data_IF_639159733536
#
_entry.id   IF_639159733536
#
_cell.length_a   1.000
_cell.length_b   1.000
_cell.length_c   1.000
_cell.angle_alpha   90.00
_cell.angle_beta   90.00
_cell.angle_gamma   90.00
#
_symmetry.space_group_name_H-M   'P 1'
#
loop_
_entity.id
_entity.type
_entity.pdbx_description
1 polymer ?
#
# COMPACT_ATOMS: atom_id res chain seq x y z
N UNK A 1 11.26 -11.05 14.21
CA UNK A 1 9.94 -11.40 13.49
C UNK A 1 9.00 -10.42 14.08
N UNK A 2 9.16 -10.24 15.75
CA UNK A 2 8.31 -8.77 15.79
C UNK A 2 8.42 -7.51 15.46
N UNK A 3 9.50 -7.33 14.68
CA UNK A 3 9.66 -5.71 14.25
C UNK A 3 8.81 -5.70 13.24
N UNK A 4 8.29 -6.22 12.21
CA UNK A 4 7.14 -6.33 11.83
C UNK A 4 5.66 -6.48 12.20
N UNK A 5 5.60 -7.26 13.07
CA UNK A 5 4.37 -7.77 13.84
C UNK A 5 3.52 -6.60 15.00
N UNK A 6 4.92 -5.64 15.54
CA UNK A 6 4.67 -5.25 16.41
C UNK A 6 3.40 -4.12 16.03
N UNK A 7 2.42 -3.98 16.79
CA UNK A 7 1.64 -2.70 16.93
C UNK A 7 2.41 -1.55 16.88
N UNK A 8 2.09 -0.18 16.90
CA UNK A 8 2.82 0.96 16.58
C UNK A 8 3.04 1.06 18.33
N UNK A 9 1.70 1.15 19.09
CA UNK A 9 1.95 0.58 20.57
C UNK A 9 3.09 0.34 21.43
N UNK A 10 3.95 -0.28 20.83
CA UNK A 10 5.16 -1.08 21.86
C UNK A 10 5.13 -1.87 22.71
N UNK A 11 3.62 -2.12 23.10
CA UNK A 11 3.51 -2.77 24.42
C UNK A 11 4.47 -4.40 24.35
N UNK A 12 4.67 -4.68 23.33
CA UNK A 12 5.63 -6.32 23.46
C UNK A 12 6.79 -5.51 23.54
N UNK A 13 7.39 -4.39 23.56
CA UNK A 13 8.78 -3.94 24.23
C UNK A 13 8.79 -4.15 26.00
N UNK A 14 7.52 -4.09 26.67
CA UNK A 14 7.07 -4.38 27.69
C UNK A 14 7.71 -5.72 28.28
N UNK A 15 7.91 -6.59 27.60
CA UNK A 15 7.94 -8.31 27.80
C UNK A 15 9.57 -8.20 27.47
N UNK A 16 9.90 -9.71 27.89
CA UNK A 16 11.29 -10.12 27.96
C UNK A 16 11.41 -10.42 26.33
N UNK A 17 11.45 -9.58 25.54
CA UNK A 17 11.81 -9.32 23.70
C UNK A 17 13.43 -9.53 23.56
N UNK A 18 14.08 -10.16 23.09
CA UNK A 18 15.59 -10.24 22.86
C UNK A 18 15.63 -9.76 21.09
N UNK A 19 14.80 -9.32 20.56
CA UNK A 19 14.60 -8.70 19.25
C UNK A 19 14.35 -7.32 19.55
N UNK A 20 14.71 -6.86 20.41
CA UNK A 20 13.81 -5.41 21.05
C UNK A 20 15.36 -4.77 22.14
N UNK A 21 15.96 -4.06 21.92
CA UNK A 21 17.20 -2.68 22.02
C UNK A 21 16.80 -1.61 22.20
N UNK A 22 16.72 -1.34 23.64
CA UNK A 22 16.64 0.33 24.13
C UNK A 22 17.82 1.19 23.99
N UNK A 23 17.43 1.73 23.11
CA UNK A 23 18.59 2.96 22.80
C UNK A 23 18.70 4.37 24.26
N UNK A 24 19.55 4.30 24.99
CA UNK A 24 19.12 5.10 26.07
C UNK A 24 19.95 6.90 25.12
N UNK A 25 19.08 7.93 25.18
CA UNK A 25 19.32 9.34 24.45
C UNK A 25 19.62 9.36 22.91
N UNK A 26 18.76 8.03 22.54
CA UNK A 26 18.42 8.34 20.64
C UNK A 26 17.09 9.11 20.70
N UNK A 27 17.23 9.81 19.51
CA UNK A 27 15.81 10.24 19.00
C UNK A 27 15.48 9.65 17.61
N UNK A 28 14.18 9.07 17.36
CA UNK A 28 14.42 8.23 16.07
C UNK A 28 14.03 9.30 15.01
N UNK A 29 15.12 9.17 14.20
CA UNK A 29 15.05 10.10 12.64
C UNK A 29 14.04 10.17 12.15
N UNK A 30 12.87 10.42 12.19
CA UNK A 30 11.67 11.03 11.51
C UNK A 30 12.11 11.55 9.97
N UNK A 31 12.26 10.88 9.01
CA UNK A 31 11.93 11.44 7.50
C UNK A 31 11.13 12.54 7.54
N UNK A 32 11.77 13.91 6.76
CA UNK A 32 10.75 15.27 6.85
C UNK A 32 9.91 14.80 5.60
N UNK A 33 8.26 14.86 6.48
CA UNK A 33 8.07 15.19 4.69
C UNK A 33 7.96 16.47 3.99
N UNK A 34 7.97 16.14 2.57
CA UNK A 34 8.36 16.76 1.57
C UNK A 34 6.99 18.03 2.24
N UNK A 35 7.79 19.47 2.00
CA UNK A 35 6.55 20.46 2.30
C UNK A 35 5.87 21.16 0.98
N UNK A 36 4.50 20.66 0.82
CA UNK A 36 3.97 21.16 -0.15
C UNK A 36 3.84 22.51 -0.72
N UNK A 37 4.34 23.52 0.39
CA UNK A 37 4.16 25.01 -0.13
C UNK A 37 5.01 25.81 -0.71
N UNK A 38 6.47 24.95 -1.18
CA UNK A 38 7.31 25.29 -2.16
C UNK A 38 7.35 24.42 -3.46
N UNK A 39 5.85 23.23 -3.55
CA UNK A 39 6.00 22.76 -4.83
C UNK A 39 4.94 23.71 -5.50
N UNK A 40 4.71 24.20 -7.13
CA UNK A 40 4.20 24.13 -7.75
C UNK A 40 3.34 23.20 -8.69
N UNK A 41 2.63 22.14 -8.19
CA UNK A 41 1.74 21.22 -8.92
C UNK A 41 0.59 21.83 -10.01
N UNK A 42 -0.15 21.70 -11.24
CA UNK A 42 -0.92 21.96 -11.99
C UNK A 42 -2.25 21.24 -11.15
N UNK A 43 -2.83 21.81 -11.62
CA UNK A 43 -4.71 21.70 -11.20
C UNK A 43 -4.72 19.77 -11.88
N UNK A 44 -5.49 19.18 -10.73
CA UNK A 44 -4.93 17.64 -11.21
C UNK A 44 -7.09 17.89 -12.00
N UNK A 45 -6.84 17.15 -13.30
CA UNK A 45 -7.56 16.71 -13.97
C UNK A 45 -8.55 15.92 -13.42
N UNK A 46 -10.18 16.09 -13.34
CA UNK A 46 -10.87 14.73 -12.94
C UNK A 46 -10.74 13.97 -13.50
N UNK A 47 -10.50 12.80 -12.87
CA UNK A 47 -10.72 11.28 -13.58
C UNK A 47 -12.14 10.92 -14.22
N UNK A 48 -12.32 10.33 -15.20
CA UNK A 48 -13.19 9.58 -15.96
C UNK A 48 -13.72 8.72 -14.93
N UNK A 49 -14.79 8.31 -14.05
CA UNK A 49 -15.42 7.54 -13.09
C UNK A 49 -16.18 6.87 -14.13
N UNK A 50 -16.05 5.24 -13.03
CA UNK A 50 -16.77 4.29 -13.90
C UNK A 50 -18.44 4.69 -13.34
N UNK A 51 -19.61 3.88 -14.27
CA UNK A 51 -20.57 4.16 -14.51
C UNK A 51 -21.26 2.85 -14.19
N UNK A 52 -22.53 3.67 -12.94
CA UNK A 52 -22.97 2.45 -11.98
C UNK A 52 -24.30 1.91 -12.67
N UNK A 53 -24.20 1.31 -14.10
CA UNK A 53 -24.96 0.48 -14.74
C UNK A 53 -25.52 -0.70 -14.06
N UNK A 54 -25.09 -1.32 -13.51
CA UNK A 54 -24.91 -2.53 -12.74
C UNK A 54 -23.93 -2.43 -11.22
N UNK A 55 -24.28 -3.11 -10.39
CA UNK A 55 -22.81 -2.87 -9.57
C UNK A 55 -21.48 -3.26 -9.76
N UNK A 56 -20.85 -2.28 -9.03
CA UNK A 56 -19.47 -1.90 -9.62
C UNK A 56 -18.56 -2.93 -8.39
N UNK A 57 -17.61 -3.76 -9.31
CA UNK A 57 -16.88 -4.88 -7.83
C UNK A 57 -15.42 -4.16 -7.80
N UNK A 58 -15.04 -4.01 -6.89
CA UNK A 58 -13.53 -3.64 -6.10
C UNK A 58 -13.03 -4.74 -5.66
N UNK A 59 -11.93 -5.26 -5.91
CA UNK A 59 -11.01 -6.27 -4.80
C UNK A 59 -10.01 -5.61 -4.39
N UNK A 60 -9.92 -5.67 -3.40
CA UNK A 60 -8.95 -4.93 -2.32
C UNK A 60 -7.84 -6.08 -1.59
N UNK A 61 -6.82 -6.21 -2.18
CA UNK A 61 -5.98 -7.15 -1.75
C UNK A 61 -4.64 -7.08 -0.71
N UNK A 62 -4.48 -7.25 0.03
CA UNK A 62 -2.58 -7.55 0.58
C UNK A 62 -2.71 -8.05 1.86
N UNK A 63 -1.34 -8.12 2.02
CA UNK A 63 -0.94 -9.16 3.48
C UNK A 63 -1.26 -8.18 4.81
N UNK A 64 -2.06 -9.08 5.71
CA UNK A 64 -2.87 -8.60 7.01
C UNK A 64 -2.22 -7.79 7.33
N UNK A 65 -2.77 -6.98 8.09
CA UNK A 65 -2.05 -5.91 9.49
C UNK A 65 -1.58 -4.63 8.55
N UNK A 66 -1.44 -4.57 7.29
CA UNK A 66 -1.14 -3.14 6.31
C UNK A 66 -1.82 -2.51 6.01
N UNK A 67 -3.20 -2.53 6.42
CA UNK A 67 -4.73 -1.71 6.22
C UNK A 67 -5.53 -2.10 5.02
N UNK A 68 -5.08 -2.99 4.76
CA UNK A 68 -6.27 -3.16 3.75
C UNK A 68 -7.74 -3.16 3.80
N UNK A 69 -8.39 -3.83 5.06
CA UNK A 69 -9.86 -3.46 5.32
C UNK A 69 -9.99 -1.81 5.14
N UNK A 70 -8.78 -1.18 5.87
CA UNK A 70 -8.87 0.62 6.03
C UNK A 70 -9.80 0.98 4.74
N UNK A 71 -9.23 0.52 3.61
CA UNK A 71 -9.86 1.25 2.25
C UNK A 71 -11.04 0.43 2.22
N UNK A 72 -11.40 -0.53 2.63
CA UNK A 72 -12.63 -1.06 1.95
C UNK A 72 -13.62 -0.45 2.98
N UNK A 73 -13.21 -0.12 4.14
CA UNK A 73 -14.01 0.50 4.95
C UNK A 73 -14.46 2.05 5.01
N UNK A 74 -13.08 2.87 4.40
CA UNK A 74 -12.93 4.36 3.82
C UNK A 74 -14.01 4.35 2.67
N UNK A 75 -13.84 3.30 1.31
CA UNK A 75 -14.60 3.53 0.06
C UNK A 75 -16.11 3.42 0.69
N UNK A 76 -16.63 2.39 1.48
CA UNK A 76 -17.56 1.81 2.00
C UNK A 76 -18.57 3.54 2.83
N UNK A 77 -17.79 4.09 3.66
CA UNK A 77 -18.24 5.08 4.13
C UNK A 77 -18.26 6.57 3.07
N UNK A 78 -17.14 6.41 1.97
CA UNK A 78 -17.31 7.35 0.56
C UNK A 78 -18.86 6.77 0.04
N UNK A 79 -19.06 5.80 -0.19
CA UNK A 79 -20.57 5.52 -0.78
C UNK A 79 -21.54 5.94 -0.08
N UNK A 80 -21.65 5.64 1.42
CA UNK A 80 -22.33 6.15 1.93
C UNK A 80 -23.09 7.47 2.21
N UNK A 81 -21.84 8.84 2.01
CA UNK A 81 -21.72 9.73 1.97
C UNK A 81 -22.33 10.10 0.73
N UNK A 82 -21.92 9.64 -0.61
CA UNK A 82 -22.87 9.68 -1.70
C UNK A 82 -24.55 8.74 -1.70
N UNK A 83 -25.06 8.37 -0.87
CA UNK A 83 -25.83 7.81 -0.75
C UNK A 83 -26.28 6.70 -1.88
N UNK A 84 -24.88 5.85 -2.14
CA UNK A 84 -24.94 4.86 -2.90
C UNK A 84 -24.75 3.63 -2.24
N UNK A 85 -25.65 2.34 -2.60
CA UNK A 85 -25.74 1.38 -1.85
C UNK A 85 -24.33 0.64 -2.16
N UNK A 86 -24.07 -0.06 -0.77
CA UNK A 86 -22.64 -0.68 -0.88
C UNK A 86 -22.59 -2.22 -0.11
N UNK A 87 -21.65 -2.64 -0.39
CA UNK A 87 -21.74 -4.40 0.24
C UNK A 87 -20.20 -4.59 0.75
N UNK A 88 -19.79 -4.61 1.25
CA UNK A 88 -18.63 -5.41 2.18
C UNK A 88 -18.44 -6.62 2.40
N UNK A 89 -17.01 -7.71 2.54
CA UNK A 89 -16.76 -8.51 2.71
C UNK A 89 -15.20 -8.66 3.29
N UNK A 90 -14.96 -8.48 4.17
CA UNK A 90 -13.23 -9.36 4.31
C UNK A 90 -13.53 -10.62 4.64
N UNK A 91 -12.09 -10.65 3.52
CA UNK A 91 -12.03 -12.49 3.55
C UNK A 91 -10.45 -12.13 4.59
N UNK A 92 -10.58 -12.83 5.52
CA UNK A 92 -9.58 -12.74 6.50
C UNK A 92 -8.83 -14.28 7.10
N UNK A 93 -7.68 -14.11 6.40
CA UNK A 93 -7.11 -15.76 6.60
C UNK A 93 -7.05 -16.03 8.18
N UNK A 94 -6.57 -17.15 8.81
CA UNK A 94 -6.41 -17.76 10.47
C UNK A 94 -5.53 -17.67 10.65
N UNK A 95 -4.48 -16.96 9.69
CA UNK A 95 -3.31 -16.24 10.20
C UNK A 95 -3.34 -15.31 10.85
N UNK A 96 -3.18 -15.15 12.58
CA UNK A 96 -3.05 -13.66 12.66
C UNK A 96 -2.50 -12.27 12.27
N UNK A 97 -1.28 -12.62 12.00
CA UNK A 97 -0.33 -11.57 11.07
C UNK A 97 0.45 -12.60 9.78
N UNK A 98 0.28 -11.66 8.97
CA UNK A 98 1.31 -12.29 7.62
C UNK A 98 -0.39 -12.71 6.76
N UNK A 99 -1.26 -13.18 6.96
CA UNK A 99 -2.27 -13.72 5.80
C UNK A 99 -2.61 -13.32 4.75
N UNK A 100 -3.15 -13.51 3.90
CA UNK A 100 -3.86 -13.35 2.74
C UNK A 100 -5.12 -12.36 3.13
N UNK A 101 -5.47 -11.17 2.83
CA UNK A 101 -6.57 -10.38 3.00
C UNK A 101 -6.91 -10.28 2.21
N UNK A 102 -8.70 -10.56 1.40
CA UNK A 102 -9.03 -9.95 0.56
C UNK A 102 -10.58 -9.40 0.77
N UNK A 103 -10.42 -7.98 0.53
CA UNK A 103 -11.74 -7.27 1.10
C UNK A 103 -12.06 -7.05 -0.43
N UNK A 104 -13.99 -7.63 -0.55
CA UNK A 104 -14.62 -7.59 -1.80
C UNK A 104 -15.65 -6.18 -1.11
N UNK A 105 -15.61 -5.29 -2.01
CA UNK A 105 -16.33 -4.47 -2.21
C UNK A 105 -17.33 -4.19 -3.78
N UNK A 106 -18.87 -4.15 -3.25
CA UNK A 106 -19.89 -3.67 -4.69
C UNK A 106 -20.24 -2.31 -4.09
N UNK A 107 -20.18 -1.64 -5.43
CA UNK A 107 -20.94 -0.22 -5.02
C UNK A 107 -22.03 -0.39 -6.27
N UNK A 108 -23.08 0.04 -5.63
CA UNK A 108 -24.30 0.78 -7.07
C UNK A 108 -25.17 1.61 -6.54
N UNK A 109 -25.70 2.06 -7.79
CA UNK A 109 -26.74 3.28 -7.34
C UNK A 109 -28.10 3.20 -6.06
N UNK A 110 -28.11 1.86 -6.08
CA UNK A 110 -28.94 1.49 -5.11
C UNK A 110 -28.79 0.46 -4.08
N UNK A 111 -28.71 0.34 -2.82
CA UNK A 111 -28.73 -0.80 -1.98
C UNK A 111 -28.94 -2.25 -2.62
N UNK A 112 -30.52 -2.22 -3.13
CA UNK A 112 -31.32 -3.42 -3.54
C UNK A 112 -30.54 -3.61 -4.47
N UNK A 113 -30.01 -3.53 -5.61
CA UNK A 113 -28.85 -4.15 -6.62
C UNK A 113 -27.82 -5.04 -5.98
N UNK A 114 -27.83 -4.82 -4.25
CA UNK A 114 -26.56 -5.44 -4.21
C UNK A 114 -27.02 -6.61 -3.33
N UNK A 115 -27.32 -8.02 -3.88
CA UNK A 115 -27.94 -9.38 -3.07
C UNK A 115 -27.01 -10.16 -2.69
N UNK A 116 -25.23 -10.11 -3.15
CA UNK A 116 -24.59 -11.01 -2.42
C UNK A 116 -23.16 -9.98 -2.00
N UNK A 117 -22.28 -9.48 -0.82
CA UNK A 117 -21.26 -8.89 -0.77
C UNK A 117 -20.50 -9.31 -1.52
N UNK A 118 -20.39 -11.06 -1.73
CA UNK A 118 -19.16 -11.57 -2.23
C UNK A 118 -19.04 -11.63 -4.00
N UNK A 119 -17.81 -11.34 -4.27
CA UNK A 119 -17.71 -10.93 -5.83
C UNK A 119 -17.42 -12.75 -6.04
N UNK A 120 -18.20 -12.75 -6.99
CA UNK A 120 -17.81 -14.30 -8.05
C UNK A 120 -16.85 -14.36 -8.73
N UNK A 121 -16.43 -15.18 -9.13
CA UNK A 121 -15.13 -15.61 -10.27
C UNK A 121 -15.21 -14.86 -11.39
N UNK A 122 -14.38 -14.12 -11.83
CA UNK A 122 -14.22 -13.52 -13.11
C UNK A 122 -15.12 -12.56 -12.76
N UNK A 123 -15.64 -11.68 -12.02
CA UNK A 123 -16.62 -10.90 -11.63
C UNK A 123 -15.64 -9.37 -10.69
N UNK A 124 -14.80 -9.23 -10.75
CA UNK A 124 -14.00 -8.08 -10.23
C UNK A 124 -13.85 -6.96 -11.65
N UNK A 125 -14.13 -5.66 -11.37
CA UNK A 125 -14.45 -4.82 -12.42
C UNK A 125 -12.82 -4.36 -12.03
N UNK A 126 -12.07 -3.80 -10.86
CA UNK A 126 -11.57 -3.24 -9.85
C UNK A 126 -10.58 -3.98 -9.28
N UNK A 127 -9.23 -4.50 -9.59
CA UNK A 127 -8.39 -4.41 -8.09
C UNK A 127 -6.99 -3.80 -7.84
N UNK A 128 -7.27 -3.34 -6.31
CA UNK A 128 -6.67 -2.80 -5.99
C UNK A 128 -5.41 -3.67 -5.12
N UNK A 129 -4.16 -4.11 -5.40
CA UNK A 129 -3.56 -5.13 -4.98
C UNK A 129 -2.01 -3.72 -3.94
N UNK A 130 -2.41 -4.25 -2.71
CA UNK A 130 -1.57 -3.41 -1.64
C UNK A 130 0.10 -3.89 -1.55
N UNK A 131 -0.21 -5.50 -1.93
CA UNK A 131 0.80 -6.41 -2.52
C UNK A 131 1.05 -7.07 -3.73
N UNK A 132 1.98 -7.88 -4.02
CA UNK A 132 2.67 -8.41 -5.51
C UNK A 132 1.97 -9.98 -4.91
N UNK A 133 2.11 -10.81 -3.47
CA UNK A 133 2.15 -11.70 -3.63
C UNK A 133 0.81 -12.42 -3.36
N UNK A 134 0.03 -11.71 -2.74
CA UNK A 134 -1.32 -11.76 -2.30
C UNK A 134 -2.31 -11.69 -3.72
N UNK A 135 -2.03 -10.41 -4.57
CA UNK A 135 -2.68 -10.10 -6.01
C UNK A 135 -2.26 -10.83 -7.00
N UNK A 136 -1.15 -11.60 -7.03
CA UNK A 136 -0.49 -12.61 -7.83
C UNK A 136 -0.87 -13.81 -7.17
N UNK A 137 -1.76 -14.23 -6.01
CA UNK A 137 -2.12 -15.28 -5.63
C UNK A 137 -3.66 -16.02 -6.71
N UNK A 138 -3.24 -17.19 -6.43
CA UNK A 138 -4.85 -17.92 -7.14
C UNK A 138 -6.24 -17.26 -6.80
N UNK A 139 -6.23 -17.03 -5.54
CA UNK A 139 -7.49 -17.08 -5.07
C UNK A 139 -8.17 -15.12 -5.62
N UNK A 140 -6.69 -14.43 -5.73
CA UNK A 140 -7.30 -13.15 -6.16
C UNK A 140 -7.39 -13.24 -8.18
N UNK A 141 -6.24 -13.67 -8.63
CA UNK A 141 -6.31 -14.45 -10.02
C UNK A 141 -7.65 -15.02 -10.84
N UNK A 142 -8.51 -16.11 -9.93
CA UNK A 142 -9.75 -16.33 -9.83
C UNK A 142 -10.92 -15.06 -9.99
N UNK A 143 -10.85 -14.14 -9.83
CA UNK A 143 -11.65 -13.15 -9.54
C UNK A 143 -11.54 -12.03 -10.76
N UNK A 144 -10.31 -12.23 -11.28
CA UNK A 144 -9.98 -11.24 -13.13
C UNK A 144 -10.92 -12.03 -14.17
N UNK A 145 -11.58 -10.92 -14.32
CA UNK A 145 -11.98 -10.98 -15.79
C UNK A 145 -11.07 -10.42 -17.00
N UNK A 146 -10.40 -11.53 -17.72
CA UNK A 146 -9.52 -11.25 -18.59
C UNK A 146 -9.77 -10.34 -19.91
N UNK A 147 -8.71 -9.25 -19.95
CA UNK A 147 -9.23 -7.90 -21.08
C UNK A 147 -10.70 -6.56 -20.31
N UNK A 148 -10.62 -7.44 -19.28
CA UNK A 148 -12.07 -6.55 -18.25
C UNK A 148 -11.71 -5.52 -17.16
N UNK A 149 -11.03 -6.23 -16.31
CA UNK A 149 -10.93 -6.18 -14.63
C UNK A 149 -9.23 -5.03 -14.93
N UNK A 150 -9.58 -3.99 -14.38
CA UNK A 150 -8.57 -3.49 -14.58
C UNK A 150 -7.48 -3.26 -12.88
N UNK A 151 -6.05 -3.28 -13.08
CA UNK A 151 -5.46 -3.75 -11.73
C UNK A 151 -4.18 -2.16 -11.42
N UNK A 152 -4.33 -1.87 -10.11
CA UNK A 152 -3.42 -1.16 -9.60
C UNK A 152 -2.51 -1.90 -8.91
N UNK A 153 -1.53 -2.59 -9.07
CA UNK A 153 -0.63 -3.13 -7.76
C UNK A 153 0.67 -2.46 -7.03
N UNK A 154 0.98 -2.70 -5.67
CA UNK A 154 1.75 -2.10 -5.45
C UNK A 154 3.17 -3.10 -5.51
N UNK A 155 4.23 -2.58 -6.34
CA UNK A 155 4.97 -3.52 -6.98
C UNK A 155 6.13 -3.91 -5.65
N UNK A 156 6.15 -3.15 -4.23
CA UNK A 156 7.31 -3.31 -3.15
C UNK A 156 7.43 -4.76 -2.83
N UNK A 157 8.45 -5.13 -2.78
CA UNK A 157 8.43 -6.38 -2.76
C UNK A 157 8.84 -6.81 -0.94
N UNK A 158 7.44 -7.48 -0.82
CA UNK A 158 6.86 -7.60 0.71
C UNK A 158 7.70 -9.14 1.04
N UNK A 159 8.72 -9.28 1.81
CA UNK A 159 9.17 -10.83 1.89
C UNK A 159 8.30 -11.35 3.14
N UNK A 160 7.26 -12.75 2.50
CA UNK A 160 6.83 -13.49 3.49
C UNK A 160 7.05 -14.15 4.95
N UNK A 161 6.63 -15.01 5.45
CA UNK A 161 6.93 -15.97 6.15
C UNK A 161 7.99 -17.24 5.68
N UNK A 162 8.03 -17.73 4.38
CA UNK A 162 8.59 -18.28 4.13
C UNK A 162 10.25 -18.52 4.10
N UNK A 163 10.09 -16.72 4.03
CA UNK A 163 11.48 -16.74 4.22
C UNK A 163 12.19 -17.03 5.41
N UNK A 164 11.48 -16.93 6.34
CA UNK A 164 12.13 -17.81 7.33
C UNK A 164 12.48 -19.41 7.25
N UNK A 165 11.50 -19.63 6.26
CA UNK A 165 12.31 -21.21 6.42
C UNK A 165 13.21 -21.58 5.29
N UNK A 166 13.84 -20.56 4.30
CA UNK A 166 14.54 -20.37 3.59
C UNK A 166 15.35 -18.90 3.34
N UNK A 167 16.06 -19.04 3.64
CA UNK A 167 16.95 -17.70 3.71
C UNK A 167 17.37 -17.30 2.41
N UNK A 168 17.57 -18.30 1.74
CA UNK A 168 18.20 -18.06 0.36
C UNK A 168 17.12 -17.29 -0.61
N UNK A 169 15.91 -17.32 -0.41
CA UNK A 169 14.85 -17.39 -1.05
C UNK A 169 14.80 -16.11 -1.79
N UNK A 170 14.75 -15.93 -3.00
CA UNK A 170 14.57 -15.11 -4.25
C UNK A 170 13.14 -14.76 -4.35
N UNK A 171 12.86 -13.40 -3.67
CA UNK A 171 11.29 -12.86 -3.96
C UNK A 171 11.50 -13.01 -5.59
N UNK A 172 10.20 -14.10 -5.72
CA UNK A 172 9.77 -14.27 -7.24
C UNK A 172 8.88 -13.05 -8.01
N UNK A 173 10.01 -11.62 -8.20
CA UNK A 173 8.91 -10.34 -8.55
C UNK A 173 8.51 -10.93 -10.04
N UNK A 174 9.72 -11.23 -10.68
CA UNK A 174 9.31 -11.43 -12.30
C UNK A 174 7.90 -12.10 -12.25
N UNK A 175 7.87 -13.22 -11.83
CA UNK A 175 6.86 -14.32 -12.32
C UNK A 175 5.42 -13.73 -11.66
N UNK A 176 5.58 -13.34 -10.48
CA UNK A 176 4.21 -12.84 -9.97
C UNK A 176 3.62 -11.52 -11.15
N UNK A 177 4.73 -10.82 -10.86
CA UNK A 177 3.81 -9.27 -11.99
C UNK A 177 3.69 -10.25 -13.34
N UNK A 178 4.34 -11.25 -13.70
CA UNK A 178 3.69 -11.82 -15.62
C UNK A 178 2.50 -12.24 -15.51
N UNK A 179 2.48 -13.17 -14.05
CA UNK A 179 1.56 -14.23 -13.49
C UNK A 179 -0.03 -12.82 -13.41
N UNK A 180 0.10 -12.00 -13.15
CA UNK A 180 -0.79 -10.64 -13.01
C UNK A 180 -0.70 -10.62 -14.36
N UNK A 181 -0.46 -10.05 -15.18
CA UNK A 181 -0.19 -9.18 -16.65
C UNK A 181 -0.72 -10.12 -17.52
N UNK A 182 -0.33 -11.77 -17.35
CA UNK A 182 -1.14 -12.80 -18.60
C UNK A 182 -2.57 -13.24 -18.33
N UNK A 183 -2.80 -13.12 -16.82
CA UNK A 183 -4.06 -13.37 -16.41
C UNK A 183 -5.23 -11.77 -17.01
N UNK A 184 -4.89 -10.71 -16.76
CA UNK A 184 -5.62 -9.47 -17.03
C UNK A 184 -5.41 -8.90 -17.78
N UNK A 185 -4.37 -9.52 -18.96
CA UNK A 185 -3.71 -8.44 -19.91
C UNK A 185 -3.16 -7.22 -19.51
N UNK A 186 -1.89 -7.03 -20.14
CA UNK A 186 -0.62 -6.09 -19.90
C UNK A 186 -1.10 -4.50 -20.04
N UNK A 187 -2.28 -4.45 -20.80
CA UNK A 187 -2.83 -2.82 -20.99
C UNK A 187 -3.65 -2.95 -19.64
N UNK A 188 -4.54 -3.49 -18.74
CA UNK A 188 -4.89 -3.51 -17.74
C UNK A 188 -4.37 -3.53 -16.19
N UNK A 189 -3.00 -3.79 -16.47
CA UNK A 189 -2.38 -3.47 -15.21
C UNK A 189 -1.23 -2.69 -14.96
N UNK A 190 -1.35 -1.94 -13.75
CA UNK A 190 -0.34 -0.63 -13.80
C UNK A 190 0.43 -1.53 -12.02
N UNK A 191 1.70 -1.18 -12.18
CA UNK A 191 2.69 -1.84 -11.55
C UNK A 191 3.35 -0.69 -10.89
N UNK A 192 3.02 -0.21 -9.56
CA UNK A 192 3.70 1.19 -9.04
C UNK A 192 4.25 0.72 -7.36
N UNK A 193 5.51 1.28 -7.17
CA UNK A 193 6.12 1.03 -5.72
C UNK A 193 5.69 2.53 -4.74
N UNK A 194 4.30 2.13 -4.29
CA UNK A 194 3.72 3.34 -3.06
C UNK A 194 4.37 3.28 -1.89
N UNK A 195 4.96 2.29 -1.44
CA UNK A 195 5.77 2.00 -0.53
C UNK A 195 7.03 3.42 -0.42
N UNK A 196 7.49 2.70 -1.79
CA UNK A 196 8.67 3.77 -1.64
C UNK A 196 8.19 5.04 -2.03
N UNK A 197 7.87 5.58 -2.65
CA UNK A 197 7.02 6.52 -2.40
C UNK A 197 6.24 7.31 -1.34
N UNK A 198 5.81 6.97 -1.12
CA UNK A 198 4.71 7.27 0.55
C UNK A 198 5.90 7.78 1.21
N UNK A 199 6.74 6.47 1.86
CA UNK A 199 7.84 6.81 2.45
C UNK A 199 8.89 8.17 1.95
N UNK A 200 9.24 8.10 0.89
CA UNK A 200 9.62 9.78 0.47
C UNK A 200 9.23 10.99 0.72
N UNK A 201 7.96 10.16 0.20
CA UNK A 201 7.16 12.33 0.18
C UNK A 201 5.99 12.61 1.44
N UNK A 202 6.08 11.47 2.29
CA UNK A 202 5.47 11.67 3.31
C UNK A 202 6.07 11.08 4.63
N UNK A 203 7.47 10.54 4.80
CA UNK A 203 7.94 9.66 5.80
C UNK A 203 7.56 8.83 6.43
N UNK A 204 6.15 7.95 6.12
CA UNK A 204 5.98 6.70 6.56
C UNK A 204 5.07 5.99 5.86
N UNK A 205 6.10 4.51 5.72
CA UNK A 205 5.60 3.71 4.38
C UNK A 205 4.20 3.23 4.94
N UNK A 206 3.24 3.08 6.15
CA UNK A 206 2.08 2.99 6.31
C UNK A 206 1.15 3.81 5.53
N UNK A 207 1.73 5.16 5.21
CA UNK A 207 0.97 6.22 3.84
C UNK A 207 0.54 4.90 2.54
N UNK A 208 0.98 4.06 2.09
CA UNK A 208 1.31 3.25 1.03
C UNK A 208 0.22 3.10 0.46
N UNK A 209 -0.99 2.44 1.26
CA UNK A 209 -2.13 2.17 0.76
C UNK A 209 -3.00 3.40 0.46
N UNK A 210 -2.68 4.02 1.26
CA UNK A 210 -3.75 5.94 1.05
C UNK A 210 -3.19 6.20 -0.36
N UNK A 211 -2.20 6.64 -0.53
CA UNK A 211 -1.23 6.13 -2.05
C UNK A 211 -1.54 5.70 -3.03
N UNK A 212 -1.73 4.29 -2.66
CA UNK A 212 -2.46 3.47 -4.12
C UNK A 212 -4.06 3.91 -3.95
N UNK A 213 -4.51 4.07 -2.77
CA UNK A 213 -5.84 4.24 -3.13
C UNK A 213 -6.14 5.52 -4.11
N UNK A 214 -5.48 7.05 -4.34
CA UNK A 214 -5.04 8.01 -4.44
C UNK A 214 -4.72 7.65 -6.00
N UNK A 215 -3.70 6.95 -6.67
CA UNK A 215 -3.46 6.42 -7.67
C UNK A 215 -4.55 5.52 -8.48
N UNK A 216 -4.99 4.69 -7.86
CA UNK A 216 -6.30 3.66 -8.62
C UNK A 216 -7.41 4.69 -8.45
N UNK A 217 -7.46 5.61 -8.02
CA UNK A 217 -9.17 6.60 -8.10
C UNK A 217 -8.32 7.75 -9.00
N UNK A 218 -7.39 8.45 -9.56
CA UNK A 218 -6.77 9.12 -10.76
C UNK A 218 -6.72 8.37 -12.08
N UNK A 219 -7.12 6.77 -11.99
CA UNK A 219 -6.70 6.10 -13.03
C UNK A 219 -8.02 5.40 -13.65
N UNK A 220 -9.56 5.92 -12.86
CA UNK A 220 -10.69 5.87 -13.13
C UNK A 220 -11.26 4.43 -12.56
N UNK A 221 -10.46 3.82 -11.55
CA UNK A 221 -11.26 2.64 -10.81
C UNK A 221 -11.73 2.44 -9.89
N UNK A 222 -12.17 3.51 -9.67
CA UNK A 222 -13.54 3.95 -8.33
C UNK A 222 -14.58 4.85 -8.63
N UNK A 223 -15.47 4.25 -8.05
CA UNK A 223 -16.79 5.06 -9.09
C UNK A 223 -17.59 5.78 -7.86
N UNK A 224 -16.88 6.74 -6.72
CA UNK A 224 -16.94 8.00 -6.32
C UNK A 224 -16.48 9.08 -6.44
N UNK A 225 -16.84 10.31 -6.10
CA UNK A 225 -15.87 11.09 -6.13
C UNK A 225 -14.64 11.88 -4.79
N UNK A 226 -14.36 12.27 -5.65
CA UNK A 226 -12.81 12.40 -4.56
C UNK A 226 -13.07 13.28 -3.34
N UNK A 227 -13.93 13.91 -3.18
CA UNK A 227 -14.78 14.64 -2.08
C UNK A 227 -15.41 13.80 -1.45
N UNK A 228 -15.55 12.92 -1.63
CA UNK A 228 -16.83 11.91 -0.57
C UNK A 228 -15.05 11.14 0.29
N UNK A 229 -14.51 10.69 -0.67
CA UNK A 229 -13.44 10.02 0.04
C UNK A 229 -12.36 10.74 1.05
N UNK A 230 -12.04 11.80 0.55
CA UNK A 230 -11.54 12.75 1.46
C UNK A 230 -11.98 12.85 2.54
N UNK A 231 -14.09 12.83 2.81
CA UNK A 231 -14.39 13.19 3.82
C UNK A 231 -14.71 12.00 4.72
N UNK A 232 -14.76 10.84 4.13
CA UNK A 232 -14.53 9.48 4.77
C UNK A 232 -13.22 9.25 5.51
N UNK A 233 -11.87 10.02 4.90
CA UNK A 233 -10.87 9.90 5.25
C UNK A 233 -10.73 10.98 6.67
N UNK A 234 -11.54 12.12 6.44
CA UNK A 234 -12.02 13.23 7.78
C UNK A 234 -12.70 12.36 8.51
N UNK A 235 -13.99 11.68 8.51
CA UNK A 235 -14.49 10.77 9.99
C UNK A 235 -14.01 10.24 10.31
N UNK A 236 -12.73 9.31 9.74
CA UNK A 236 -12.31 8.38 10.30
C UNK A 236 -11.42 8.41 11.39
N UNK A 237 -10.78 10.09 11.58
CA UNK A 237 -10.14 10.59 12.31
C UNK A 237 -8.60 9.64 12.53
N UNK A 238 -8.20 9.49 11.79
CA UNK A 238 -6.62 8.73 12.45
C UNK A 238 -5.96 9.56 11.38
N UNK A 239 -4.93 10.18 11.30
CA UNK A 239 -4.18 10.75 10.81
C UNK A 239 -4.19 11.14 9.15
N UNK A 240 -5.06 12.05 9.74
CA UNK A 240 -6.44 12.61 8.80
C UNK A 240 -5.08 13.52 7.78
N UNK A 241 -4.74 14.25 7.99
CA UNK A 241 -3.43 15.15 7.22
C UNK A 241 -2.48 14.28 6.42
N UNK A 242 -2.44 13.34 6.88
CA UNK A 242 -1.26 12.44 6.28
C UNK A 242 -1.79 11.20 5.20
N UNK A 243 -2.79 11.09 5.92
CA UNK A 243 -3.74 9.74 4.82
C UNK A 243 -4.27 10.82 3.54
N UNK A 244 -4.80 12.19 3.62
CA UNK A 244 -4.98 13.11 3.16
C UNK A 244 -4.16 13.87 2.08
N UNK A 245 -2.88 13.31 2.64
CA UNK A 245 -1.62 13.85 1.61
C UNK A 245 -1.20 12.63 1.11
N UNK A 246 -1.18 11.73 1.33
CA UNK A 246 -1.15 10.20 0.82
C UNK A 246 -1.89 10.24 -0.60
N UNK A 247 -3.21 10.12 -0.38
CA UNK A 247 -3.94 10.10 -1.73
C UNK A 247 -3.80 11.18 -2.51
N UNK A 248 -3.55 12.75 -2.12
CA UNK A 248 -3.22 13.70 -3.02
C UNK A 248 -2.25 13.08 -3.87
N UNK A 249 -0.46 12.68 -3.53
CA UNK A 249 0.31 12.01 -4.00
C UNK A 249 0.10 10.90 -4.80
N UNK A 250 -0.89 10.07 -4.83
CA UNK A 250 -1.27 9.28 -5.22
C UNK A 250 -2.06 9.38 -6.82
N UNK A 251 -2.98 10.33 -6.04
CA UNK A 251 -3.52 10.69 -7.47
C UNK A 251 -2.23 11.60 -8.65
N UNK A 252 -1.51 12.50 -7.88
CA UNK A 252 -0.34 13.51 -8.99
C UNK A 252 0.42 12.35 -9.34
N UNK A 253 0.92 11.11 -8.83
CA UNK A 253 2.05 9.75 -9.44
C UNK A 253 1.07 9.65 -10.60
N UNK A 254 -0.21 9.08 -10.15
CA UNK A 254 -1.12 8.95 -11.85
C UNK A 254 -1.07 9.94 -12.73
N UNK A 255 -0.74 10.73 -12.15
CA UNK A 255 -1.10 12.01 -13.27
C UNK A 255 0.21 12.59 -14.22
N UNK A 256 1.07 12.51 -13.50
CA UNK A 256 2.46 12.65 -14.01
C UNK A 256 3.48 11.99 -13.03
N UNK A 257 3.75 10.88 -13.21
CA UNK A 257 4.80 9.63 -12.50
C UNK A 257 6.39 10.46 -12.22
N UNK A 258 6.75 11.44 -13.26
CA UNK A 258 8.02 11.44 -13.30
C UNK A 258 8.49 12.92 -12.43
N UNK A 259 7.08 13.58 -12.50
CA UNK A 259 7.74 14.92 -11.59
C UNK A 259 7.29 14.67 -10.00
N UNK A 260 6.63 13.64 -9.74
CA UNK A 260 6.53 12.91 -8.48
C UNK A 260 7.87 12.41 -7.83
N UNK A 261 8.52 11.62 -8.97
CA UNK A 261 9.73 10.90 -8.53
C UNK A 261 11.04 11.79 -8.50
N UNK A 262 10.77 13.30 -8.96
CA UNK A 262 11.57 13.98 -8.99
C UNK A 262 11.99 14.87 -7.66
N UNK A 263 10.18 15.14 -7.22
CA UNK A 263 10.23 15.39 -5.88
C UNK A 263 10.45 14.16 -4.68
N UNK A 264 10.37 13.35 -4.84
CA UNK A 264 10.51 11.83 -3.67
C UNK A 264 11.69 11.94 -3.84
N UNK A 265 12.91 11.94 -4.87
CA UNK A 265 14.38 11.95 -5.28
C UNK A 265 14.83 12.26 -5.87
N UNK A 266 15.11 13.79 -4.99
CA UNK A 266 16.35 14.70 -5.64
C UNK A 266 17.57 14.53 -5.95
N UNK A 267 17.39 14.48 -6.96
CA UNK A 267 18.83 14.56 -7.71
C UNK A 267 20.34 14.75 -6.93
N UNK A 268 20.26 15.68 -5.91
CA UNK A 268 21.12 16.63 -4.90
C UNK A 268 21.07 15.97 -3.91
N UNK A 269 20.54 14.12 -4.01
CA UNK A 269 21.28 13.14 -2.76
C UNK A 269 22.54 13.22 -3.42
N UNK A 270 23.53 13.95 -2.87
CA UNK A 270 25.30 13.68 -3.03
C UNK A 270 25.20 12.23 -2.65
N UNK A 271 25.87 11.41 -3.62
CA UNK A 271 26.72 10.26 -3.10
C UNK A 271 27.07 10.62 -1.77
N UNK A 272 26.92 10.47 -0.46
CA UNK A 272 28.11 10.95 0.85
C UNK A 272 28.92 9.47 0.30
N UNK A 273 30.03 10.25 -0.41
CA UNK A 273 31.34 9.29 -0.35
C UNK A 273 31.58 9.02 1.37
N UNK A 274 30.80 7.66 1.21
CA UNK A 274 31.44 6.66 2.41
C UNK A 274 33.30 7.17 2.73
N UNK A 275 34.01 7.98 3.61
CA UNK A 275 34.52 8.42 3.84
C UNK A 275 35.25 6.45 3.95
N UNK A 276 36.66 6.19 3.54
CA UNK A 276 37.24 4.84 3.64
C UNK A 276 37.61 4.78 5.09
N UNK A 277 36.94 3.39 5.57
CA UNK A 277 37.60 3.49 7.38
C UNK A 277 39.03 3.80 7.54
N UNK A 278 39.09 4.72 8.64
CA UNK A 278 40.63 4.74 8.21
C UNK A 278 41.04 4.34 9.57
N UNK A 279 40.06 4.00 10.84
CA UNK A 279 40.56 3.56 12.15
C UNK A 279 39.39 2.70 12.56
N UNK A 280 39.36 1.55 13.84
CA UNK A 280 38.51 1.19 14.28
C UNK A 280 37.02 2.40 15.18
N UNK A 281 37.72 4.02 15.18
CA UNK A 281 37.08 4.31 16.08
C UNK A 281 36.08 5.40 15.11
N UNK A 282 36.49 5.23 13.51
CA UNK A 282 35.32 6.00 12.35
C UNK A 282 34.09 5.44 12.58
N UNK A 283 32.95 6.00 13.27
CA UNK A 283 31.48 5.43 13.22
C UNK A 283 30.79 5.27 11.87
N UNK A 284 30.84 3.64 11.49
CA UNK A 284 30.68 2.73 10.92
C UNK A 284 29.11 2.38 10.64
N UNK A 285 28.29 2.45 9.72
CA UNK A 285 27.33 1.90 9.44
C UNK A 285 26.96 0.58 9.14
N UNK A 286 26.69 -0.48 10.52
CA UNK A 286 26.70 -1.69 10.38
C UNK A 286 25.58 -1.83 9.95
N UNK A 287 24.80 -2.31 9.26
CA UNK A 287 23.62 -2.94 8.76
C UNK A 287 23.74 -5.14 9.27
N UNK A 288 25.31 -5.21 9.36
CA UNK A 288 24.80 -6.75 8.82
C UNK A 288 26.25 -7.34 9.25
N UNK A 289 27.38 -6.56 10.06
CA UNK A 289 28.70 -6.83 10.52
C UNK A 289 28.78 -7.08 11.85
N UNK A 290 27.86 -6.54 12.49
CA UNK A 290 28.29 -6.59 14.14
C UNK A 290 27.37 -7.91 14.78
N UNK A 291 26.28 -8.64 14.21
CA UNK A 291 26.48 -10.06 14.53
C UNK A 291 27.31 -11.14 15.17
N UNK A 292 28.68 -11.12 14.63
CA UNK A 292 29.38 -12.07 15.22
C UNK A 292 30.54 -11.62 16.13
N UNK A 293 30.12 -10.40 16.24
CA UNK A 293 31.40 -9.72 17.38
C UNK A 293 30.58 -9.67 18.93
N UNK A 294 29.28 -9.74 18.81
CA UNK A 294 28.44 -9.76 20.03
C UNK A 294 28.42 -11.12 20.40
N UNK A 295 28.75 -12.29 19.73
CA UNK A 295 28.55 -13.71 20.60
C UNK A 295 29.68 -14.26 21.09
N UNK A 296 31.28 -13.40 20.89
CA UNK A 296 32.45 -13.20 21.78
C UNK A 296 32.80 -12.60 22.95
N UNK A 297 31.69 -11.93 23.80
CA UNK A 297 31.68 -11.93 25.15
C UNK A 297 31.14 -12.32 26.30
#
# INVERSE_FOLDING_TARGET
MCIRDSNKDYSCANGLCPSFVSVIGGKPRKAKAVSQESLSFPDLPAPELPKLEKSYNIVITGVGGTGVITIGALLGMAAHIEKKGCGILDMIGLAQKGGAVLSHLRIAENQDEIHSPRIAGGGADAIIGCDLVVSGGNKTLELVNAGHTKMVVNSHEMITGDFTRDANMVFPLLELKKAIAETAGTDNVEFINSQRLATALIGDSIASNLFLLGYAFQHGLIPLEASSIEEAIRINAIAVDQNLQAFLWGRRAAHDLQQVNRVAFPQTARVQETKPIQSIDDPVSYTHLTLPTILLV
#
